data_IF_510171618757
#
_entry.id   IF_510171618757
#
_cell.length_a   1.000
_cell.length_b   1.000
_cell.length_c   1.000
_cell.angle_alpha   90.00
_cell.angle_beta   90.00
_cell.angle_gamma   90.00
#
_symmetry.space_group_name_H-M   'P 1'
#
loop_
_entity.id
_entity.type
_entity.pdbx_description
1 polymer ?
#
# COMPACT_ATOMS: atom_id res chain seq x y z
N UNK A 1 -10.95 -33.34 -3.12
CA UNK A 1 -9.86 -32.54 -3.71
C UNK A 1 -9.27 -32.01 -2.30
N UNK A 2 -8.17 -31.32 -2.35
CA UNK A 2 -7.56 -30.81 -1.52
C UNK A 2 -7.67 -29.50 -2.08
N UNK A 3 -7.63 -28.62 -0.62
CA UNK A 3 -7.87 -27.03 -0.76
C UNK A 3 -6.76 -26.61 -1.75
N UNK A 4 -6.52 -25.51 -2.53
CA UNK A 4 -5.11 -25.17 -3.11
C UNK A 4 -4.35 -24.31 -2.47
N UNK A 5 -2.99 -24.66 -2.38
CA UNK A 5 -2.20 -23.68 -1.24
C UNK A 5 -2.34 -22.26 -1.63
N UNK A 6 -1.76 -21.72 -0.66
CA UNK A 6 -1.60 -20.18 -1.31
C UNK A 6 -0.17 -19.84 -2.28
N UNK A 7 0.26 -20.46 -2.33
CA UNK A 7 1.62 -20.09 -3.56
C UNK A 7 0.57 -21.06 -4.90
N UNK A 8 -0.10 -22.11 -4.81
CA UNK A 8 -1.38 -21.99 -6.40
C UNK A 8 -2.61 -21.29 -6.38
N UNK A 9 -3.05 -20.23 -5.08
CA UNK A 9 -3.77 -19.31 -5.49
C UNK A 9 -3.43 -18.38 -5.94
N UNK A 10 -1.69 -17.81 -5.57
CA UNK A 10 -1.19 -16.49 -6.33
C UNK A 10 -0.93 -17.12 -7.63
N UNK A 11 -0.29 -18.06 -8.02
CA UNK A 11 0.02 -18.16 -9.29
C UNK A 11 -1.39 -18.56 -10.56
N UNK A 12 -2.08 -19.39 -10.17
CA UNK A 12 -3.78 -18.55 -10.30
C UNK A 12 -4.00 -17.55 -11.10
N UNK A 13 -3.73 -16.74 -9.89
CA UNK A 13 -4.49 -14.74 -9.97
C UNK A 13 -3.07 -14.83 -11.31
N UNK A 14 -1.80 -14.44 -10.57
CA UNK A 14 -0.70 -13.92 -11.36
C UNK A 14 -1.19 -14.59 -13.15
N UNK A 15 -1.21 -15.84 -13.27
CA UNK A 15 -1.50 -16.58 -14.76
C UNK A 15 -3.26 -15.70 -15.13
N UNK A 16 -3.90 -15.33 -14.47
CA UNK A 16 -5.29 -14.70 -14.90
C UNK A 16 -5.17 -13.65 -15.33
N UNK A 17 -4.37 -12.52 -14.66
CA UNK A 17 -3.76 -11.29 -15.05
C UNK A 17 -3.10 -11.57 -15.72
N UNK A 18 -2.33 -12.24 -17.12
CA UNK A 18 -1.20 -12.61 -18.00
C UNK A 18 -0.18 -12.26 -17.51
N UNK A 19 0.57 -12.00 -16.07
CA UNK A 19 1.34 -11.91 -15.40
C UNK A 19 3.16 -12.73 -16.11
N UNK A 20 4.08 -12.39 -16.49
CA UNK A 20 5.09 -12.93 -16.81
C UNK A 20 6.15 -13.22 -16.24
N UNK A 21 7.21 -14.13 -16.53
CA UNK A 21 8.95 -14.11 -16.00
C UNK A 21 9.18 -12.99 -16.43
N UNK A 22 9.79 -11.84 -15.75
CA UNK A 22 10.49 -10.98 -16.01
C UNK A 22 9.69 -9.68 -15.82
N UNK A 23 8.07 -9.61 -15.22
CA UNK A 23 7.37 -8.54 -15.02
C UNK A 23 8.45 -8.05 -13.39
N UNK A 24 8.26 -6.75 -13.30
CA UNK A 24 8.48 -6.56 -12.16
C UNK A 24 7.34 -6.38 -11.25
N UNK A 25 7.46 -7.63 -10.05
CA UNK A 25 6.44 -7.72 -9.58
C UNK A 25 6.74 -7.55 -7.44
N UNK A 26 6.43 -6.65 -7.12
CA UNK A 26 6.75 -6.51 -5.60
C UNK A 26 5.42 -6.93 -4.51
N UNK A 27 6.28 -7.42 -3.24
CA UNK A 27 5.47 -8.14 -2.01
C UNK A 27 5.32 -6.92 -1.01
N UNK A 28 4.52 -6.32 -0.37
CA UNK A 28 3.95 -5.15 0.48
C UNK A 28 3.19 -5.59 1.29
N UNK A 29 3.99 -5.44 3.05
CA UNK A 29 2.71 -5.51 3.97
C UNK A 29 1.54 -4.37 4.75
N UNK A 30 0.51 -4.30 3.96
CA UNK A 30 -0.55 -3.36 4.34
C UNK A 30 -1.20 -3.48 5.52
N UNK A 31 -1.69 -2.74 5.84
CA UNK A 31 -2.79 -2.62 7.08
C UNK A 31 -1.66 -2.07 8.63
N UNK A 32 -0.64 -1.20 7.89
CA UNK A 32 -0.05 -0.85 8.89
C UNK A 32 -0.08 1.04 8.67
N UNK A 33 -0.16 0.67 10.58
CA UNK A 33 -0.36 2.49 10.37
C UNK A 33 0.73 3.17 11.58
N UNK A 34 0.37 4.58 11.49
CA UNK A 34 1.82 5.36 11.97
C UNK A 34 1.19 5.88 12.38
N UNK A 35 1.39 6.42 14.27
CA UNK A 35 1.13 7.59 15.02
C UNK A 35 1.56 9.10 14.47
N UNK A 36 0.67 9.82 13.84
CA UNK A 36 1.28 11.19 13.31
C UNK A 36 0.87 12.46 14.23
N UNK A 37 0.73 11.69 15.55
CA UNK A 37 0.33 13.17 16.49
C UNK A 37 1.21 12.80 17.24
N UNK A 38 1.46 14.24 17.67
CA UNK A 38 2.85 14.40 18.88
C UNK A 38 1.68 14.92 20.12
N UNK A 39 2.05 13.66 20.72
CA UNK A 39 1.22 13.58 22.29
C UNK A 39 2.29 14.11 23.14
N UNK A 40 2.71 15.07 23.06
CA UNK A 40 4.17 15.45 24.39
C UNK A 40 5.12 14.39 25.10
N UNK A 41 5.29 15.08 26.00
CA UNK A 41 6.55 14.79 27.00
C UNK A 41 5.57 13.20 27.86
N UNK A 42 4.26 14.05 28.66
CA UNK A 42 3.64 13.14 29.48
C UNK A 42 2.15 13.27 28.98
N UNK A 43 2.12 11.93 28.27
CA UNK A 43 0.97 11.06 27.70
C UNK A 43 0.63 9.74 28.53
N UNK A 44 -0.63 8.99 27.99
CA UNK A 44 -1.14 8.17 28.53
C UNK A 44 -0.75 6.96 27.76
N UNK A 45 0.42 6.63 28.17
CA UNK A 45 0.61 5.36 27.31
C UNK A 45 -0.22 3.89 27.30
N UNK A 46 -1.30 3.87 27.75
CA UNK A 46 -2.54 3.02 27.70
C UNK A 46 -3.19 2.70 26.46
N UNK A 47 -3.30 4.52 26.04
CA UNK A 47 -4.38 4.81 24.84
C UNK A 47 -3.62 5.65 23.92
N UNK A 48 -2.63 5.86 23.94
CA UNK A 48 -1.71 6.69 23.32
C UNK A 48 -0.64 6.39 22.81
N UNK A 49 -0.16 6.75 21.30
CA UNK A 49 0.74 6.03 21.02
C UNK A 49 2.15 7.49 20.47
N UNK A 50 3.04 7.61 20.95
CA UNK A 50 3.75 8.97 20.36
C UNK A 50 3.98 8.92 18.87
N UNK A 51 3.85 10.00 18.25
CA UNK A 51 4.36 9.85 16.89
C UNK A 51 5.63 9.31 16.65
N UNK A 52 5.49 8.92 14.94
CA UNK A 52 6.35 7.79 14.19
C UNK A 52 6.00 6.20 14.85
N UNK A 53 4.75 6.43 15.88
CA UNK A 53 4.95 4.70 16.47
C UNK A 53 4.63 4.00 15.36
N UNK A 54 4.80 2.70 14.85
CA UNK A 54 4.20 1.95 13.68
C UNK A 54 3.58 0.72 14.33
N UNK A 55 2.37 0.72 14.23
CA UNK A 55 1.91 -0.39 14.28
C UNK A 55 0.93 -1.45 13.19
N UNK A 56 1.43 -2.20 13.48
CA UNK A 56 0.61 -3.73 12.97
C UNK A 56 -0.41 -3.59 12.96
N UNK A 57 -1.36 -4.13 11.95
CA UNK A 57 -2.51 -4.72 12.81
C UNK A 57 -2.47 -5.85 12.48
N UNK A 58 -3.64 -7.27 13.12
CA UNK A 58 -3.58 -8.47 13.53
C UNK A 58 -4.05 -9.24 12.32
N UNK A 59 -5.43 -8.43 11.40
CA UNK A 59 -5.57 -8.27 10.32
C UNK A 59 -4.67 -7.89 8.66
N UNK A 60 -3.27 -7.68 9.14
CA UNK A 60 -2.67 -7.17 8.27
C UNK A 60 -2.88 -7.98 7.38
N UNK A 61 -2.64 -7.40 5.85
CA UNK A 61 -2.64 -8.86 4.50
C UNK A 61 -1.32 -8.01 3.55
N UNK A 62 -1.08 -9.16 2.70
CA UNK A 62 -0.26 -8.55 2.10
C UNK A 62 -0.70 -8.09 0.59
N UNK A 63 -0.04 -7.18 -0.25
CA UNK A 63 -0.51 -6.79 -1.41
C UNK A 63 1.02 -7.49 -2.16
N UNK A 64 0.30 -7.33 -2.93
CA UNK A 64 1.54 -8.21 -4.63
C UNK A 64 0.92 -7.50 -5.88
N UNK A 65 2.15 -5.97 -6.14
CA UNK A 65 1.74 -5.72 -7.40
C UNK A 65 2.74 -5.84 -8.19
N UNK A 66 2.09 -5.93 -9.62
CA UNK A 66 3.11 -6.01 -10.55
C UNK A 66 3.12 -4.39 -11.65
N UNK A 67 4.21 -3.99 -11.14
CA UNK A 67 4.77 -2.24 -11.38
C UNK A 67 4.84 -2.25 -13.06
N UNK A 68 5.13 -3.04 -13.95
CA UNK A 68 4.76 -3.40 -15.17
C UNK A 68 4.58 -3.13 -15.48
N UNK A 69 3.22 -3.81 -15.16
CA UNK A 69 1.46 -3.81 -16.09
C UNK A 69 0.63 -2.39 -15.24
N UNK A 70 1.34 -1.70 -14.37
CA UNK A 70 0.64 -0.56 -14.02
C UNK A 70 0.35 0.68 -14.79
N UNK A 71 -0.94 1.03 -14.98
CA UNK A 71 -1.47 2.14 -16.01
C UNK A 71 -1.23 3.67 -15.19
N UNK A 72 -0.55 3.32 -13.99
CA UNK A 72 -0.16 4.69 -13.74
C UNK A 72 0.63 5.88 -14.11
N UNK A 73 0.21 6.73 -14.41
CA UNK A 73 0.89 8.12 -14.95
C UNK A 73 0.78 9.19 -14.05
N UNK A 74 1.66 9.86 -13.93
CA UNK A 74 2.38 11.26 -12.63
C UNK A 74 0.93 12.09 -13.10
N UNK A 75 0.62 13.02 -12.76
CA UNK A 75 -0.03 14.27 -13.04
C UNK A 75 1.19 15.20 -13.72
N UNK A 76 0.69 15.64 -14.63
CA UNK A 76 1.43 16.32 -15.92
C UNK A 76 1.22 17.48 -15.05
N UNK A 77 1.80 18.88 -15.51
CA UNK A 77 2.02 20.31 -15.02
C UNK A 77 0.45 20.13 -16.51
N UNK A 78 -0.12 21.55 -15.91
CA UNK A 78 -0.96 22.27 -16.74
C UNK A 78 -0.45 22.90 -17.92
N UNK A 79 -1.15 22.36 -19.01
CA UNK A 79 -0.70 23.28 -20.59
C UNK A 79 -0.98 24.20 -20.75
N UNK A 80 -1.76 25.31 -19.26
CA UNK A 80 -2.50 26.00 -19.51
C UNK A 80 -1.95 26.92 -18.21
N UNK A 81 -2.02 28.68 -17.76
CA UNK A 81 -2.21 29.51 -16.85
C UNK A 81 -2.83 28.81 -15.91
N UNK A 82 -2.46 29.03 -14.60
CA UNK A 82 -3.33 28.48 -13.43
C UNK A 82 -4.04 29.85 -12.88
N UNK A 83 -5.40 29.23 -13.40
CA UNK A 83 -6.18 30.07 -12.85
C UNK A 83 -7.24 29.67 -11.91
N UNK A 84 -6.85 29.71 -10.63
CA UNK A 84 -7.33 29.06 -9.04
C UNK A 84 -8.83 30.15 -8.93
N UNK A 85 -9.62 29.51 -8.68
CA UNK A 85 -10.96 30.00 -8.56
C UNK A 85 -10.99 30.66 -7.30
N UNK A 86 -9.98 30.43 -6.63
CA UNK A 86 -9.84 31.27 -4.97
C UNK A 86 -8.18 31.55 -4.45
N UNK A 87 -8.11 33.36 -5.08
CA UNK A 87 -6.40 33.09 -4.29
C UNK A 87 -6.86 33.94 -3.23
#
# INVERSE_FOLDING_TARGET
MEPPTIKEQVAFIAQKYGWEEGDNIVVEMAGTQVSGIDVGEEYNKKWQSPIGTRKYNKDAFIVIKNLSRDSFESSKPMDREHKPHHA
#
